data_IF_891917845310
#
_entry.id   IF_891917845310
#
_cell.length_a   1.000
_cell.length_b   1.000
_cell.length_c   1.000
_cell.angle_alpha   90.00
_cell.angle_beta   90.00
_cell.angle_gamma   90.00
#
_symmetry.space_group_name_H-M   'P 1'
#
loop_
_entity.id
_entity.type
_entity.pdbx_description
1 polymer ?
#
# COMPACT_ATOMS: atom_id res chain seq x y z
N UNK A 1 27.82 15.65 -27.67
CA UNK A 1 28.08 15.59 -26.99
C UNK A 1 29.21 14.71 -26.02
N UNK A 2 30.23 15.01 -25.74
CA UNK A 2 31.40 13.46 -25.62
C UNK A 2 31.06 13.84 -23.95
N UNK A 3 31.42 12.46 -23.05
CA UNK A 3 31.28 12.18 -22.01
C UNK A 3 32.75 11.56 -21.37
N UNK A 4 33.30 11.24 -19.89
CA UNK A 4 33.86 10.66 -19.63
C UNK A 4 33.21 9.79 -18.79
N UNK A 5 34.06 8.56 -18.84
CA UNK A 5 33.33 7.08 -17.96
C UNK A 5 34.34 6.34 -17.77
N UNK A 6 34.21 6.35 -16.00
CA UNK A 6 35.19 6.30 -15.06
C UNK A 6 35.19 4.47 -15.04
N UNK A 7 35.65 3.41 -15.49
CA UNK A 7 35.71 2.67 -15.80
C UNK A 7 36.10 1.76 -14.31
N UNK A 8 36.53 2.20 -12.73
CA UNK A 8 36.61 2.23 -11.83
C UNK A 8 35.65 2.35 -11.17
N UNK A 9 35.28 3.67 -11.22
CA UNK A 9 33.73 3.92 -10.16
C UNK A 9 33.05 4.28 -10.86
N UNK A 10 32.43 3.19 -12.37
CA UNK A 10 31.08 3.57 -13.18
C UNK A 10 30.68 4.88 -13.01
N UNK A 11 31.20 6.10 -13.05
CA UNK A 11 30.79 7.46 -13.10
C UNK A 11 30.66 8.18 -14.35
N UNK A 12 29.88 8.66 -14.67
CA UNK A 12 30.30 9.55 -15.75
C UNK A 12 30.62 11.32 -15.51
N UNK A 13 31.55 11.49 -16.67
CA UNK A 13 31.54 13.39 -15.91
C UNK A 13 31.48 13.93 -17.45
N UNK A 14 31.11 15.10 -17.73
CA UNK A 14 31.38 15.80 -18.71
C UNK A 14 32.82 15.92 -19.31
N UNK A 15 33.22 15.40 -20.32
CA UNK A 15 34.19 16.25 -21.46
C UNK A 15 34.80 17.78 -21.15
N UNK A 16 35.52 18.15 -20.39
CA UNK A 16 36.15 19.60 -20.63
C UNK A 16 35.43 19.80 -22.21
N UNK A 17 35.37 21.35 -22.28
CA UNK A 17 35.13 22.37 -23.50
C UNK A 17 36.20 22.88 -23.21
N UNK A 18 37.14 22.54 -24.50
CA UNK A 18 37.91 23.74 -24.99
C UNK A 18 39.06 23.08 -24.59
N UNK A 19 40.18 23.35 -24.91
CA UNK A 19 41.67 22.91 -24.89
C UNK A 19 41.51 21.34 -24.18
N UNK A 20 41.31 20.67 -25.48
CA UNK A 20 40.88 19.78 -25.39
C UNK A 20 41.99 18.28 -24.84
N UNK A 21 42.16 17.98 -23.69
CA UNK A 21 42.56 16.89 -23.41
C UNK A 21 43.12 15.45 -24.55
N UNK A 22 44.26 15.87 -25.22
CA UNK A 22 44.11 14.82 -26.67
C UNK A 22 43.70 13.44 -25.57
N UNK A 23 43.20 12.78 -26.36
CA UNK A 23 42.09 11.30 -25.72
C UNK A 23 43.41 10.22 -25.70
N UNK A 24 44.77 10.42 -26.07
CA UNK A 24 45.84 9.46 -26.37
C UNK A 24 47.14 10.04 -24.73
N UNK A 25 45.83 10.85 -23.95
CA UNK A 25 46.90 11.62 -22.57
C UNK A 25 45.70 11.65 -21.02
N UNK A 26 44.55 10.91 -21.43
CA UNK A 26 43.38 10.16 -20.94
C UNK A 26 44.43 8.92 -19.78
N UNK A 27 43.92 9.03 -18.75
CA UNK A 27 44.00 7.68 -17.84
C UNK A 27 43.47 6.73 -19.03
N UNK A 28 44.19 5.86 -18.89
CA UNK A 28 43.57 4.36 -19.45
C UNK A 28 41.81 3.59 -18.83
N UNK A 29 41.67 4.47 -17.45
CA UNK A 29 40.56 4.07 -16.71
C UNK A 29 39.15 4.88 -17.23
N UNK A 30 39.69 5.53 -17.99
CA UNK A 30 38.60 6.88 -18.62
C UNK A 30 38.44 6.39 -20.01
N UNK A 31 37.32 6.39 -20.36
CA UNK A 31 36.43 5.69 -21.75
C UNK A 31 36.02 6.99 -22.05
N UNK A 32 36.30 7.74 -23.28
CA UNK A 32 35.71 8.83 -23.98
C UNK A 32 34.13 8.00 -24.37
N UNK A 33 33.00 8.59 -24.48
CA UNK A 33 31.73 8.06 -24.77
C UNK A 33 30.78 9.20 -25.80
N UNK A 34 30.06 8.85 -26.58
CA UNK A 34 29.27 10.01 -27.15
C UNK A 34 28.10 9.43 -25.95
N UNK A 35 27.44 10.95 -26.11
CA UNK A 35 26.49 11.06 -25.33
C UNK A 35 25.29 11.32 -26.37
N UNK A 36 24.30 9.62 -26.06
CA UNK A 36 23.17 10.00 -26.96
C UNK A 36 22.18 9.65 -25.75
N UNK A 37 20.82 10.79 -26.32
CA UNK A 37 19.87 11.13 -25.29
C UNK A 37 18.82 11.05 -26.41
N UNK A 38 17.85 9.88 -25.36
CA UNK A 38 16.80 9.50 -26.61
C UNK A 38 15.36 10.38 -26.66
N UNK A 39 15.12 10.17 -27.66
CA UNK A 39 13.15 11.04 -27.63
C UNK A 39 12.55 11.13 -26.21
N UNK A 40 12.03 11.90 -25.67
CA UNK A 40 10.99 11.85 -24.44
C UNK A 40 9.94 10.82 -25.03
N UNK A 41 9.56 9.81 -24.59
CA UNK A 41 8.46 9.11 -24.94
C UNK A 41 6.98 9.89 -24.50
N UNK A 42 6.04 9.76 -24.99
CA UNK A 42 4.77 10.06 -24.72
C UNK A 42 4.04 9.07 -24.02
N UNK A 43 3.47 9.41 -22.99
CA UNK A 43 3.20 8.09 -21.74
C UNK A 43 1.58 9.42 -21.50
N UNK A 44 0.57 8.35 -20.82
CA UNK A 44 -0.52 8.93 -19.95
C UNK A 44 -0.12 9.30 -18.47
N UNK A 45 -0.11 10.51 -17.76
CA UNK A 45 0.60 10.43 -16.54
C UNK A 45 -0.93 10.29 -15.61
N UNK A 46 -1.84 9.85 -15.89
CA UNK A 46 -3.31 9.53 -15.23
C UNK A 46 -2.72 8.10 -14.93
N UNK A 47 -2.21 7.46 -15.64
CA UNK A 47 -1.81 5.75 -15.41
C UNK A 47 -0.38 5.23 -15.68
N UNK A 48 0.55 6.43 -16.38
CA UNK A 48 1.73 5.95 -16.30
C UNK A 48 2.97 6.76 -15.87
N UNK A 49 4.08 6.53 -15.60
CA UNK A 49 5.08 7.62 -14.86
C UNK A 49 6.42 7.57 -16.01
N UNK A 50 7.41 8.19 -16.28
CA UNK A 50 8.60 8.06 -17.10
C UNK A 50 9.80 7.77 -15.93
N UNK A 51 10.50 6.71 -16.10
CA UNK A 51 11.47 6.42 -15.58
C UNK A 51 12.51 6.58 -16.05
N UNK A 52 13.48 7.37 -15.85
CA UNK A 52 14.84 7.84 -16.18
C UNK A 52 15.87 6.68 -16.19
N UNK A 53 16.56 6.08 -17.38
CA UNK A 53 17.77 5.05 -17.53
C UNK A 53 18.23 5.84 -18.22
N UNK A 54 20.04 5.18 -17.40
CA UNK A 54 21.64 5.27 -17.94
C UNK A 54 22.05 3.87 -18.57
N UNK A 55 22.29 4.06 -19.38
CA UNK A 55 23.04 3.06 -19.80
C UNK A 55 24.20 3.07 -20.83
N UNK A 56 25.36 2.16 -20.06
CA UNK A 56 26.76 2.57 -21.21
C UNK A 56 27.18 1.47 -22.26
N UNK A 57 27.19 1.93 -23.30
CA UNK A 57 27.52 1.08 -24.50
C UNK A 57 28.87 1.39 -24.46
N UNK A 58 29.98 0.25 -23.95
CA UNK A 58 31.62 0.37 -24.64
C UNK A 58 31.69 0.15 -26.09
N UNK A 59 30.70 -1.00 -26.04
CA UNK A 59 31.36 -1.67 -27.34
C UNK A 59 31.14 -0.77 -28.68
N UNK A 60 29.70 0.06 -28.63
CA UNK A 60 29.32 1.48 -29.35
C UNK A 60 29.73 2.49 -28.90
N UNK A 61 30.41 2.70 -27.85
CA UNK A 61 31.32 3.89 -27.70
C UNK A 61 30.39 5.10 -27.35
N UNK A 62 29.09 4.67 -26.46
CA UNK A 62 28.26 5.47 -26.01
C UNK A 62 27.49 5.56 -24.79
N UNK A 63 27.03 6.35 -24.49
CA UNK A 63 26.59 6.84 -22.83
C UNK A 63 24.75 6.82 -23.24
N UNK A 64 24.24 5.97 -23.14
CA UNK A 64 22.50 6.66 -23.57
C UNK A 64 21.80 7.05 -22.17
N UNK A 65 21.21 8.36 -22.44
CA UNK A 65 20.27 8.83 -21.18
C UNK A 65 18.22 8.52 -22.35
N UNK A 66 17.64 7.84 -21.41
CA UNK A 66 16.24 7.65 -22.17
C UNK A 66 15.07 7.56 -21.25
N UNK A 67 13.84 7.15 -21.51
CA UNK A 67 13.00 6.77 -20.36
C UNK A 67 12.48 5.64 -20.42
N UNK A 68 12.14 5.00 -19.34
CA UNK A 68 11.06 3.58 -19.83
C UNK A 68 9.75 4.44 -19.56
N UNK A 69 8.36 3.84 -20.11
CA UNK A 69 7.29 4.46 -19.67
C UNK A 69 6.64 3.14 -18.78
N UNK A 70 6.44 3.40 -17.73
CA UNK A 70 5.89 1.93 -16.67
C UNK A 70 4.19 2.58 -15.96
N UNK A 71 3.74 1.88 -16.13
CA UNK A 71 2.50 2.10 -15.51
C UNK A 71 2.38 2.17 -13.93
N UNK A 72 1.59 3.11 -14.13
CA UNK A 72 1.45 3.64 -12.12
C UNK A 72 1.35 2.04 -10.94
N UNK A 73 1.76 1.71 -9.86
CA UNK A 73 1.55 0.52 -9.32
C UNK A 73 -0.39 1.01 -8.89
N UNK A 74 -1.39 0.11 -9.16
CA UNK A 74 -2.64 -0.04 -8.49
C UNK A 74 -2.64 0.25 -7.16
N UNK A 75 -3.63 1.69 -7.54
CA UNK A 75 -3.88 2.24 -6.32
C UNK A 75 -3.77 1.27 -4.67
N UNK A 76 -3.17 1.30 -3.36
CA UNK A 76 -3.05 0.62 -2.78
C UNK A 76 -4.42 0.53 -2.05
N UNK A 77 -5.37 -0.37 -1.63
CA UNK A 77 -6.45 -0.37 -0.91
C UNK A 77 -6.50 0.04 0.37
N UNK A 78 -7.18 1.23 1.00
CA UNK A 78 -7.65 1.82 1.99
C UNK A 78 -7.54 0.47 3.43
N UNK A 79 -6.72 1.04 4.06
CA UNK A 79 -6.36 0.17 4.90
C UNK A 79 -7.58 0.12 5.82
N UNK A 80 -8.15 -0.99 6.98
CA UNK A 80 -9.45 -1.10 7.66
C UNK A 80 -9.84 0.30 8.45
N UNK A 81 -10.75 1.19 8.19
CA UNK A 81 -11.16 2.04 9.38
C UNK A 81 -11.90 1.70 10.16
N UNK A 82 -11.06 1.66 11.74
CA UNK A 82 -11.68 1.08 12.24
C UNK A 82 -12.50 2.95 13.53
N UNK A 83 -11.95 3.64 12.98
CA UNK A 83 -12.81 4.92 13.50
C UNK A 83 -14.04 5.02 13.36
N UNK A 84 -14.17 5.01 11.74
CA UNK A 84 -15.56 5.04 11.17
C UNK A 84 -16.51 3.91 11.11
N UNK A 85 -15.84 2.92 11.48
CA UNK A 85 -16.83 1.52 11.86
C UNK A 85 -17.33 1.69 12.96
N UNK A 86 -16.22 2.33 14.05
CA UNK A 86 -16.88 2.25 15.53
C UNK A 86 -17.83 3.20 15.85
N UNK A 87 -17.76 4.89 15.11
CA UNK A 87 -19.04 5.50 14.49
C UNK A 87 -20.26 5.25 14.87
N UNK A 88 -20.19 4.58 13.04
CA UNK A 88 -21.46 3.51 12.44
C UNK A 88 -22.03 2.84 13.59
N UNK A 89 -21.46 1.64 13.73
CA UNK A 89 -22.00 0.97 14.78
C UNK A 89 -22.77 1.48 16.18
N UNK A 90 -21.87 2.43 16.33
CA UNK A 90 -22.62 3.30 17.61
C UNK A 90 -24.05 4.05 17.59
N UNK A 91 -24.28 4.37 16.25
CA UNK A 91 -25.73 4.60 15.44
C UNK A 91 -26.08 3.96 14.88
N UNK A 92 -25.87 2.43 14.69
CA UNK A 92 -26.27 1.30 14.17
C UNK A 92 -27.42 0.73 15.07
N UNK A 93 -28.67 0.18 14.62
CA UNK A 93 -29.82 -1.00 15.28
C UNK A 93 -28.90 -1.71 15.62
N UNK A 94 -28.06 -2.15 15.21
CA UNK A 94 -27.45 -3.44 15.61
C UNK A 94 -26.98 -2.96 17.36
N UNK A 95 -26.57 -1.91 17.29
CA UNK A 95 -25.93 -1.42 18.51
C UNK A 95 -27.24 -1.10 19.52
N UNK A 96 -28.36 -0.01 18.55
CA UNK A 96 -29.01 -0.26 19.67
C UNK A 96 -30.11 -1.43 20.68
N UNK A 97 -29.97 -2.49 19.86
CA UNK A 97 -30.30 -4.11 19.82
C UNK A 97 -29.52 -4.46 21.28
N UNK A 98 -28.02 -4.24 20.70
CA UNK A 98 -27.02 -4.56 21.81
C UNK A 98 -27.05 -4.43 22.99
N UNK A 99 -27.06 -2.66 23.05
CA UNK A 99 -27.50 -2.04 24.10
C UNK A 99 -28.85 -2.60 25.25
N UNK A 100 -30.13 -2.77 24.57
CA UNK A 100 -31.20 -2.95 24.86
C UNK A 100 -31.00 -5.09 25.61
N UNK A 101 -30.21 -5.75 25.00
CA UNK A 101 -29.76 -7.26 25.54
C UNK A 101 -28.85 -6.94 26.77
N UNK A 102 -27.97 -6.06 26.68
CA UNK A 102 -27.00 -5.71 28.12
C UNK A 102 -27.90 -5.99 29.79
N UNK A 103 -28.94 -5.93 29.62
CA UNK A 103 -29.67 -6.53 30.90
C UNK A 103 -29.68 -7.43 31.17
N UNK A 104 -29.67 -8.35 30.54
CA UNK A 104 -30.69 -9.92 29.95
C UNK A 104 -29.80 -10.97 30.22
N UNK A 105 -28.34 -11.12 29.93
CA UNK A 105 -27.68 -12.03 30.66
C UNK A 105 -25.61 -11.26 30.69
N UNK A 106 -25.33 -12.09 31.92
CA UNK A 106 -23.90 -12.11 32.04
C UNK A 106 -23.22 -12.12 31.11
N UNK A 107 -23.31 -13.45 29.80
CA UNK A 107 -22.52 -13.44 28.95
C UNK A 107 -22.39 -12.80 27.73
N UNK A 108 -23.77 -11.62 27.68
CA UNK A 108 -23.78 -10.95 26.47
C UNK A 108 -23.23 -9.43 27.00
N UNK A 109 -22.92 -9.12 28.22
CA UNK A 109 -22.15 -8.25 28.77
C UNK A 109 -20.60 -8.46 28.22
N UNK A 110 -20.10 -9.70 28.65
CA UNK A 110 -18.95 -10.18 28.84
C UNK A 110 -18.58 -9.91 27.14
N UNK A 111 -19.28 -10.36 25.77
CA UNK A 111 -19.65 -10.40 25.18
C UNK A 111 -19.34 -9.06 24.51
N UNK A 112 -19.93 -8.41 24.59
CA UNK A 112 -19.37 -6.90 24.29
C UNK A 112 -18.54 -6.64 24.55
N UNK A 113 -18.19 -6.25 26.27
CA UNK A 113 -16.89 -5.86 27.24
C UNK A 113 -15.34 -6.22 26.04
N UNK A 114 -15.55 -7.50 25.66
CA UNK A 114 -14.58 -7.74 24.76
C UNK A 114 -14.28 -7.81 23.45
N UNK A 115 -15.54 -7.30 22.54
CA UNK A 115 -15.78 -6.58 21.46
C UNK A 115 -15.49 -5.18 21.55
N UNK A 116 -15.51 -4.57 22.34
CA UNK A 116 -15.41 -3.41 22.77
C UNK A 116 -13.88 -3.09 23.05
N UNK A 117 -13.16 -3.97 23.91
CA UNK A 117 -11.80 -3.61 24.02
C UNK A 117 -10.81 -3.48 22.87
N UNK A 118 -11.29 -5.13 21.95
CA UNK A 118 -10.52 -5.11 20.79
C UNK A 118 -10.56 -4.41 19.94
N UNK A 119 -11.46 -3.32 19.75
CA UNK A 119 -12.13 -2.44 18.71
C UNK A 119 -11.33 -1.09 19.40
N UNK A 120 -11.32 -0.87 20.76
CA UNK A 120 -10.59 -0.01 21.68
C UNK A 120 -8.75 -0.17 20.63
N UNK A 121 -8.46 -1.28 21.41
CA UNK A 121 -7.09 -1.32 20.81
C UNK A 121 -6.86 -0.88 19.34
N UNK A 122 -7.90 -1.40 17.93
CA UNK A 122 -7.09 -1.68 17.05
C UNK A 122 -7.32 -0.22 16.90
N UNK A 123 -8.06 1.50 17.67
CA UNK A 123 -8.12 2.59 17.87
C UNK A 123 -6.80 3.12 18.04
N UNK A 124 -6.63 2.25 19.47
CA UNK A 124 -4.76 3.06 19.63
C UNK A 124 -3.58 2.48 19.18
N UNK A 125 -3.67 1.59 17.87
CA UNK A 125 -3.04 1.35 17.00
C UNK A 125 -2.41 -0.09 17.11
N UNK A 126 -2.85 -0.69 18.65
CA UNK A 126 -2.32 -1.93 18.94
C UNK A 126 -3.43 -3.34 18.16
N UNK A 127 -3.58 -3.40 16.90
CA UNK A 127 -4.31 -3.76 16.26
C UNK A 127 -3.99 -5.44 16.54
N UNK A 128 -5.00 -6.34 16.93
CA UNK A 128 -4.90 -7.67 16.87
C UNK A 128 -6.21 -8.39 15.86
N UNK A 129 -6.15 -8.41 14.75
CA UNK A 129 -7.23 -9.01 14.00
C UNK A 129 -7.85 -9.92 14.87
N UNK A 130 -6.85 -11.09 14.84
CA UNK A 130 -7.51 -12.43 15.33
C UNK A 130 -8.34 -12.42 16.19
N UNK A 131 -7.91 -11.24 17.44
CA UNK A 131 -8.73 -10.91 18.75
C UNK A 131 -9.87 -10.36 18.04
N UNK A 132 -9.72 -9.45 17.06
CA UNK A 132 -11.14 -8.62 16.87
C UNK A 132 -11.71 -10.10 16.35
N UNK A 133 -11.81 -10.35 15.32
CA UNK A 133 -12.82 -11.58 14.51
C UNK A 133 -13.24 -12.62 15.32
N UNK A 134 -12.26 -13.06 16.25
CA UNK A 134 -12.90 -13.77 17.42
C UNK A 134 -14.17 -13.22 18.87
N UNK A 135 -13.74 -12.04 18.62
CA UNK A 135 -14.56 -10.99 19.96
C UNK A 135 -16.40 -10.22 18.67
N UNK A 136 -15.79 -10.60 17.47
CA UNK A 136 -17.02 -10.61 16.42
C UNK A 136 -17.97 -11.55 16.69
N UNK A 137 -17.47 -12.90 16.59
CA UNK A 137 -17.97 -13.97 16.28
C UNK A 137 -18.89 -14.09 17.94
N UNK A 138 -17.57 -14.43 19.16
CA UNK A 138 -18.27 -14.32 20.21
C UNK A 138 -19.52 -13.40 20.29
N UNK A 139 -19.78 -11.80 19.83
CA UNK A 139 -20.65 -11.19 20.24
C UNK A 139 -22.45 -11.48 19.03
N UNK A 140 -21.91 -12.25 17.85
CA UNK A 140 -22.74 -12.25 17.18
C UNK A 140 -23.81 -14.08 17.74
N UNK A 141 -22.67 -14.15 18.26
CA UNK A 141 -23.28 -15.56 18.93
C UNK A 141 -24.49 -15.68 20.24
N UNK A 142 -23.73 -14.25 21.00
CA UNK A 142 -24.91 -13.76 22.11
C UNK A 142 -25.76 -13.03 21.45
N UNK A 143 -25.88 -12.30 20.27
CA UNK A 143 -26.81 -11.24 19.96
C UNK A 143 -28.23 -11.87 18.92
N UNK A 144 -27.82 -13.12 18.57
CA UNK A 144 -29.40 -13.85 17.36
C UNK A 144 -29.88 -12.57 16.79
N UNK A 145 -28.88 -11.68 16.09
CA UNK A 145 -29.67 -10.57 15.48
C UNK A 145 -30.20 -11.56 14.18
N UNK A 146 -31.13 -10.95 13.74
CA UNK A 146 -31.99 -11.29 12.72
C UNK A 146 -31.07 -10.92 11.07
N UNK A 147 -31.45 -11.14 10.18
CA UNK A 147 -31.02 -11.21 8.54
C UNK A 147 -30.99 -9.69 8.08
N UNK A 148 -31.95 -8.93 8.59
CA UNK A 148 -31.11 -7.67 8.80
C UNK A 148 -30.53 -6.81 9.52
N UNK A 149 -30.22 -7.41 10.75
CA UNK A 149 -29.03 -6.52 11.55
C UNK A 149 -27.56 -7.54 11.29
N UNK A 150 -27.55 -8.56 10.43
CA UNK A 150 -26.31 -8.87 9.58
C UNK A 150 -25.98 -8.35 8.59
N UNK A 151 -26.86 -7.84 7.95
CA UNK A 151 -26.99 -7.09 6.92
C UNK A 151 -26.51 -5.65 6.98
N UNK A 152 -26.90 -5.04 7.98
CA UNK A 152 -26.69 -3.45 8.63
C UNK A 152 -24.83 -3.72 8.88
N UNK A 153 -24.58 -4.92 9.70
CA UNK A 153 -23.12 -4.84 9.96
C UNK A 153 -22.23 -5.61 9.25
N UNK A 154 -22.76 -5.94 8.06
CA UNK A 154 -22.34 -6.27 6.59
C UNK A 154 -21.87 -5.00 5.72
N UNK A 155 -22.79 -4.08 6.00
CA UNK A 155 -22.61 -2.98 5.23
C UNK A 155 -21.61 -2.30 5.53
N UNK A 156 -20.95 -2.14 6.99
CA UNK A 156 -20.39 -1.34 7.90
C UNK A 156 -18.93 -1.29 7.70
N UNK A 157 -18.89 -3.17 7.70
CA UNK A 157 -17.62 -3.90 7.17
C UNK A 157 -17.32 -3.18 6.15
N UNK A 158 -18.20 -3.31 4.97
CA UNK A 158 -17.72 -2.97 3.79
C UNK A 158 -17.58 -1.25 4.04
N UNK A 159 -18.43 -0.62 4.18
CA UNK A 159 -18.28 1.14 4.14
C UNK A 159 -16.78 1.44 4.57
N UNK A 160 -15.96 0.70 5.67
CA UNK A 160 -15.14 0.65 6.32
C UNK A 160 -13.75 0.34 5.85
N UNK A 161 -13.47 -0.43 4.89
CA UNK A 161 -12.78 -1.36 4.24
C UNK A 161 -12.38 -2.80 5.04
N UNK A 162 -13.43 -3.31 5.95
CA UNK A 162 -13.22 -3.99 6.97
C UNK A 162 -13.54 -5.78 6.29
N UNK A 163 -14.50 -5.35 5.09
CA UNK A 163 -15.09 -7.23 4.60
C UNK A 163 -14.05 -7.93 4.26
N UNK A 164 -12.89 -7.49 3.71
CA UNK A 164 -12.04 -8.15 3.47
C UNK A 164 -11.32 -9.64 4.81
N UNK A 165 -11.47 -8.45 5.73
CA UNK A 165 -10.71 -8.79 6.83
C UNK A 165 -11.16 -9.63 8.20
N UNK A 166 -12.70 -9.28 8.30
CA UNK A 166 -13.56 -10.13 9.34
C UNK A 166 -14.69 -10.20 8.49
N UNK A 167 -15.42 -11.58 9.16
CA UNK A 167 -16.33 -12.37 8.96
C UNK A 167 -16.89 -12.28 9.13
N UNK A 168 -18.33 -12.27 9.21
CA UNK A 168 -20.08 -12.73 10.02
C UNK A 168 -20.22 -13.83 10.69
N UNK A 169 -19.57 -14.85 9.89
CA UNK A 169 -19.59 -16.69 10.13
C UNK A 169 -17.98 -17.06 10.15
N UNK A 170 -18.10 -17.72 11.19
CA UNK A 170 -17.17 -18.56 11.47
C UNK A 170 -17.08 -19.44 10.14
N UNK A 171 -15.77 -19.57 9.44
CA UNK A 171 -15.41 -20.60 8.67
C UNK A 171 -15.38 -22.11 9.14
N UNK A 172 -16.18 -22.74 8.62
CA UNK A 172 -15.96 -24.57 8.86
C UNK A 172 -14.71 -24.56 8.53
N UNK A 173 -13.52 -24.66 8.92
CA UNK A 173 -12.58 -24.84 8.52
C UNK A 173 -12.65 -26.27 8.42
N UNK A 174 -12.65 -27.28 6.95
CA UNK A 174 -12.99 -28.32 7.11
C UNK A 174 -11.74 -29.07 6.76
#
# INVERSE_FOLDING_TARGET
>A
MLVLFDTETEQIRDYPRGDELPVEQLDPRYVVLRRVIAERPDYDPATQWLRETRTVDLEAGEWRWGWVVEDLPPPVPPGPDYAGFYGGLLSSQVYAGVVAAQGKTGDQAAAMTVFLGAIQDALNGRENRQALQQAIWLLLGQLQLGADGLAELQALLDAHYMADIYTLSPEVVG
#
